data_IF_117036892027
#
_entry.id   IF_117036892027
#
_cell.length_a   1.000
_cell.length_b   1.000
_cell.length_c   1.000
_cell.angle_alpha   90.00
_cell.angle_beta   90.00
_cell.angle_gamma   90.00
#
_symmetry.space_group_name_H-M   'P 1'
#
loop_
_entity.id
_entity.type
_entity.pdbx_description
1 polymer ?
#
# COMPACT_ATOMS: atom_id res chain seq x y z
N UNK A 1 -10.96 28.71 0.37
CA UNK A 1 -9.74 28.17 1.66
C UNK A 1 -9.85 27.16 2.69
N UNK A 2 -11.45 26.53 3.17
CA UNK A 2 -11.79 25.75 4.01
C UNK A 2 -10.83 24.77 3.46
N UNK A 3 -11.14 24.01 2.76
CA UNK A 3 -10.05 22.63 1.99
C UNK A 3 -8.52 23.08 2.22
N UNK A 4 -8.19 23.87 1.79
CA UNK A 4 -6.24 23.97 1.94
C UNK A 4 -6.12 23.93 3.44
N UNK A 5 -6.88 24.65 4.73
CA UNK A 5 -7.06 25.41 5.91
C UNK A 5 -6.94 23.54 6.86
N UNK A 6 -7.62 22.58 6.56
CA UNK A 6 -8.17 21.79 6.80
C UNK A 6 -7.38 20.96 6.58
N UNK A 7 -6.45 20.35 5.28
CA UNK A 7 -5.31 19.76 5.26
C UNK A 7 -4.21 20.43 5.45
N UNK A 8 -3.52 21.39 5.42
CA UNK A 8 -2.57 21.88 6.34
C UNK A 8 -3.17 21.57 7.86
N UNK A 9 -3.81 21.66 8.68
CA UNK A 9 -4.52 21.21 9.87
C UNK A 9 -3.96 19.79 10.27
N UNK A 10 -4.36 19.00 9.46
CA UNK A 10 -4.16 17.73 9.27
C UNK A 10 -2.31 17.26 9.13
N UNK A 11 -1.83 17.52 8.08
CA UNK A 11 -0.63 17.27 7.97
C UNK A 11 0.35 18.01 9.40
N UNK A 12 0.33 19.06 9.67
CA UNK A 12 0.44 19.22 10.67
C UNK A 12 0.38 18.40 12.16
N UNK A 13 -0.92 18.29 12.57
CA UNK A 13 -1.15 17.04 13.26
C UNK A 13 -0.54 15.78 12.96
N UNK A 14 -0.52 15.20 12.22
CA UNK A 14 0.12 14.37 11.38
C UNK A 14 2.00 14.10 11.94
N UNK A 15 2.27 15.15 11.66
CA UNK A 15 3.73 15.56 11.56
C UNK A 15 4.29 15.34 13.20
N UNK A 16 3.21 16.18 13.57
CA UNK A 16 3.69 16.55 15.36
C UNK A 16 3.59 14.94 15.92
N UNK A 17 2.76 14.40 15.55
CA UNK A 17 2.44 12.57 15.82
C UNK A 17 3.32 12.17 15.71
N UNK A 18 3.84 11.91 14.29
CA UNK A 18 5.22 11.25 13.67
C UNK A 18 6.21 11.40 14.90
N UNK A 19 6.65 12.54 15.13
CA UNK A 19 7.72 12.94 15.87
C UNK A 19 7.82 12.92 16.92
N UNK A 20 6.48 12.99 17.77
CA UNK A 20 6.42 12.51 19.09
C UNK A 20 6.60 10.94 19.66
N UNK A 21 5.67 10.14 18.31
CA UNK A 21 5.55 9.05 18.93
C UNK A 21 6.75 7.85 18.43
N UNK A 22 7.73 8.33 17.36
CA UNK A 22 8.93 7.78 16.93
C UNK A 22 9.80 8.38 18.40
N UNK A 23 10.05 9.19 19.26
CA UNK A 23 10.48 10.11 19.89
C UNK A 23 10.18 9.06 21.77
N UNK A 24 9.31 8.99 21.14
CA UNK A 24 8.73 7.73 22.42
C UNK A 24 8.76 6.92 22.44
N UNK A 25 9.16 6.04 21.20
CA UNK A 25 9.98 4.60 20.93
C UNK A 25 11.14 4.42 21.18
N UNK A 26 11.95 5.78 20.99
CA UNK A 26 13.34 5.82 21.38
C UNK A 26 13.38 6.11 22.27
N UNK A 27 12.90 6.27 23.46
CA UNK A 27 12.99 6.58 24.96
C UNK A 27 12.98 5.30 25.64
N UNK A 28 12.59 3.99 25.05
CA UNK A 28 12.79 2.88 25.48
C UNK A 28 14.57 2.27 25.69
N UNK A 29 15.27 2.23 27.16
CA UNK A 29 16.17 1.94 26.67
C UNK A 29 16.60 0.86 26.01
N UNK A 30 18.09 0.74 25.40
CA UNK A 30 18.37 -0.59 24.59
C UNK A 30 18.37 -1.68 24.99
N UNK A 31 19.10 -1.40 26.24
CA UNK A 31 19.19 -2.98 26.96
C UNK A 31 17.98 -3.57 27.46
N UNK A 32 16.61 -3.49 27.32
CA UNK A 32 15.30 -4.03 27.44
C UNK A 32 14.98 -4.26 25.99
N UNK A 33 15.78 -4.48 25.05
CA UNK A 33 15.20 -4.87 23.82
C UNK A 33 16.21 -5.65 23.11
N UNK A 34 17.39 -5.76 23.80
CA UNK A 34 18.56 -6.39 23.06
C UNK A 34 18.85 -7.50 23.23
N UNK A 35 17.98 -8.26 24.03
CA UNK A 35 18.01 -9.91 24.04
C UNK A 35 16.93 -10.19 22.87
N UNK A 36 16.35 -10.14 22.43
CA UNK A 36 14.90 -9.63 21.84
C UNK A 36 15.55 -9.40 20.21
N UNK A 37 16.03 -8.47 20.54
CA UNK A 37 17.32 -8.10 18.67
C UNK A 37 17.84 -9.08 18.73
N UNK A 38 19.09 -9.48 19.71
CA UNK A 38 19.82 -10.60 18.89
C UNK A 38 19.01 -12.01 18.74
N UNK A 39 18.05 -12.47 19.14
CA UNK A 39 17.39 -13.43 19.01
C UNK A 39 16.74 -13.22 17.23
N UNK A 40 16.24 -12.01 17.21
CA UNK A 40 15.84 -11.86 15.65
C UNK A 40 16.75 -11.73 14.43
N UNK A 41 17.75 -11.07 15.07
CA UNK A 41 18.91 -11.02 14.02
C UNK A 41 19.80 -12.89 13.63
N UNK A 42 19.28 -13.40 14.84
CA UNK A 42 20.15 -15.23 14.35
C UNK A 42 19.30 -16.09 14.09
N UNK A 43 17.55 -15.52 14.31
CA UNK A 43 16.24 -15.78 13.24
C UNK A 43 16.84 -15.56 12.14
N UNK A 44 17.07 -14.47 11.67
CA UNK A 44 16.74 -14.27 10.48
C UNK A 44 18.08 -14.83 9.30
N UNK A 45 19.63 -14.85 10.27
CA UNK A 45 20.69 -15.39 9.85
C UNK A 45 20.25 -17.36 9.39
N UNK A 46 19.83 -17.63 10.40
CA UNK A 46 19.01 -18.94 10.36
C UNK A 46 18.53 -19.29 8.44
N UNK A 47 17.66 -18.74 8.43
CA UNK A 47 16.42 -18.36 7.98
C UNK A 47 17.10 -18.29 6.22
N UNK A 48 17.84 -17.33 6.06
CA UNK A 48 18.68 -17.05 5.19
C UNK A 48 18.27 -15.48 4.77
N UNK A 49 18.63 -14.30 3.93
CA UNK A 49 18.10 -13.05 4.04
C UNK A 49 17.15 -13.41 2.84
N UNK A 50 16.76 -14.50 1.76
CA UNK A 50 15.80 -14.10 0.47
C UNK A 50 15.43 -15.85 0.25
N UNK A 51 14.66 -16.68 1.39
CA UNK A 51 14.16 -17.80 1.94
C UNK A 51 12.64 -17.76 0.25
N UNK A 52 12.92 -18.97 0.33
CA UNK A 52 11.85 -19.01 -0.97
C UNK A 52 10.28 -19.99 -0.45
N UNK A 53 9.84 -19.32 -0.82
CA UNK A 53 7.99 -20.18 -0.37
C UNK A 53 7.19 -21.15 -1.49
N UNK A 54 7.75 -20.78 -2.47
CA UNK A 54 7.12 -21.75 -3.21
C UNK A 54 8.11 -21.57 -4.67
N UNK A 55 9.04 -23.20 -4.77
CA UNK A 55 10.28 -23.46 -5.63
C UNK A 55 9.43 -23.20 -7.11
N UNK A 56 8.26 -23.21 -7.23
CA UNK A 56 7.84 -23.29 -8.74
C UNK A 56 7.27 -21.49 -9.13
N UNK A 57 7.61 -20.93 -8.72
CA UNK A 57 7.85 -19.21 -8.84
C UNK A 57 8.89 -18.56 -7.15
N UNK A 58 10.24 -18.87 -7.55
CA UNK A 58 11.38 -18.55 -6.79
C UNK A 58 11.44 -17.23 -6.13
N UNK A 59 11.53 -16.13 -7.37
CA UNK A 59 11.35 -15.09 -7.38
C UNK A 59 9.92 -14.47 -6.96
N UNK A 60 8.97 -14.57 -7.27
CA UNK A 60 7.96 -13.89 -7.04
C UNK A 60 7.11 -14.18 -5.62
N UNK A 61 8.03 -15.53 -4.74
CA UNK A 61 7.32 -15.72 -3.74
C UNK A 61 8.87 -15.48 -2.33
N UNK A 62 9.80 -14.65 -2.54
CA UNK A 62 10.62 -14.16 -2.35
C UNK A 62 10.27 -13.84 -0.68
N UNK A 63 10.55 -13.95 0.36
CA UNK A 63 10.35 -12.66 1.56
C UNK A 63 11.93 -12.26 1.98
N UNK A 64 11.51 -10.84 2.43
CA UNK A 64 12.52 -9.31 2.26
C UNK A 64 13.15 -9.67 3.80
N UNK A 65 14.18 -11.06 4.35
CA UNK A 65 14.40 -11.12 5.43
C UNK A 65 15.59 -10.08 5.47
N UNK A 66 16.27 -9.38 4.27
CA UNK A 66 17.40 -8.38 4.11
C UNK A 66 16.73 -7.04 5.01
N UNK A 67 15.38 -6.55 4.28
CA UNK A 67 14.81 -5.68 4.68
C UNK A 67 14.38 -5.92 6.41
N UNK A 68 13.70 -6.68 6.72
CA UNK A 68 13.41 -7.37 7.94
C UNK A 68 14.97 -7.15 8.98
N UNK A 69 16.01 -7.87 8.72
CA UNK A 69 17.07 -7.91 9.31
C UNK A 69 17.93 -6.13 9.38
N UNK A 70 17.59 -5.57 8.16
CA UNK A 70 17.74 -4.34 8.48
C UNK A 70 17.06 -2.95 9.40
N UNK A 71 15.76 -3.54 9.62
CA UNK A 71 14.91 -2.72 10.38
C UNK A 71 14.97 -3.34 11.56
N UNK A 72 15.27 -4.58 12.05
CA UNK A 72 15.43 -4.91 13.56
C UNK A 72 16.90 -4.60 13.62
N UNK A 73 18.13 -4.36 13.16
CA UNK A 73 19.35 -3.21 13.34
C UNK A 73 19.04 -2.08 13.55
N UNK A 74 18.17 -1.32 12.62
CA UNK A 74 17.68 0.32 12.89
C UNK A 74 17.20 0.26 14.49
N UNK A 75 17.09 -0.60 15.19
CA UNK A 75 16.22 -0.56 16.44
C UNK A 75 17.84 0.05 17.33
N UNK A 76 18.81 0.11 16.99
CA UNK A 76 19.91 0.44 17.70
C UNK A 76 20.02 1.98 18.40
N UNK A 77 20.24 2.08 18.98
CA UNK A 77 20.64 3.95 19.72
C UNK A 77 22.09 4.26 19.94
N UNK A 78 22.96 5.40 19.50
CA UNK A 78 23.83 5.86 19.49
C UNK A 78 24.06 6.47 21.15
N UNK A 79 24.92 6.86 21.93
CA UNK A 79 24.90 6.30 22.72
C UNK A 79 25.30 8.44 23.40
N UNK A 80 25.75 8.38 22.00
CA UNK A 80 26.41 10.18 22.63
C UNK A 80 24.78 11.15 21.27
N UNK A 81 24.02 10.52 21.17
CA UNK A 81 22.66 11.06 20.63
C UNK A 81 21.46 11.17 21.76
N UNK A 82 20.57 12.01 21.84
CA UNK A 82 19.84 12.60 22.75
C UNK A 82 18.64 11.73 22.10
N UNK A 83 17.46 11.31 22.88
CA UNK A 83 16.49 10.81 22.11
C UNK A 83 15.64 11.01 20.90
N UNK A 84 15.51 12.18 20.37
CA UNK A 84 15.07 13.17 19.71
C UNK A 84 16.03 12.79 18.49
N UNK A 85 17.15 13.22 18.85
CA UNK A 85 18.38 12.53 17.29
C UNK A 85 18.39 11.53 17.07
N UNK A 86 18.08 10.35 18.14
CA UNK A 86 18.07 9.02 17.41
C UNK A 86 16.72 8.91 16.95
N UNK A 87 16.20 9.28 17.24
CA UNK A 87 14.76 9.08 16.67
C UNK A 87 14.42 9.54 14.99
N UNK A 88 16.33 10.83 14.70
CA UNK A 88 16.18 11.30 13.33
C UNK A 88 16.94 10.62 12.61
N UNK A 89 17.42 9.97 13.42
CA UNK A 89 19.18 9.57 13.12
C UNK A 89 18.76 7.92 12.33
N UNK A 90 18.20 7.31 13.09
CA UNK A 90 17.80 5.80 12.64
C UNK A 90 19.02 4.93 12.57
N UNK A 91 20.02 5.13 13.15
CA UNK A 91 21.43 4.29 12.69
C UNK A 91 22.18 4.77 11.51
N UNK A 92 22.07 5.83 10.86
CA UNK A 92 22.52 6.90 9.84
C UNK A 92 21.47 6.40 8.39
N UNK A 93 20.31 6.30 8.87
CA UNK A 93 19.32 5.93 7.46
C UNK A 93 18.33 7.23 8.03
N UNK A 94 18.30 8.29 7.96
CA UNK A 94 17.92 9.47 8.20
C UNK A 94 16.71 9.82 7.40
N UNK A 95 16.60 9.73 5.82
CA UNK A 95 15.95 9.75 4.92
C UNK A 95 14.72 9.17 4.75
N UNK A 96 14.25 7.95 5.50
CA UNK A 96 12.86 7.43 6.10
C UNK A 96 12.46 7.74 7.26
N UNK A 97 11.15 8.45 7.77
CA UNK A 97 10.34 8.11 9.23
C UNK A 97 10.30 7.08 9.28
N UNK A 98 10.83 5.45 9.28
CA UNK A 98 10.81 4.34 10.45
C UNK A 98 9.73 4.26 11.10
N UNK A 99 8.49 4.50 10.29
CA UNK A 99 6.96 4.56 11.36
C UNK A 99 6.63 3.28 11.97
N UNK A 100 7.22 1.80 11.50
CA UNK A 100 7.49 0.69 12.07
C UNK A 100 8.27 0.54 13.44
N UNK A 101 8.97 1.60 13.61
CA UNK A 101 9.77 1.48 14.99
C UNK A 101 8.78 1.65 15.92
N UNK A 102 7.86 2.46 15.95
CA UNK A 102 6.67 2.97 16.93
C UNK A 102 5.89 1.85 17.51
N UNK A 103 5.71 0.31 16.48
CA UNK A 103 5.56 -0.90 17.14
C UNK A 103 6.29 -1.85 17.61
N UNK A 104 7.13 -1.50 16.69
CA UNK A 104 8.90 -2.68 16.88
C UNK A 104 9.40 -2.44 18.22
N UNK A 105 9.96 -1.65 18.66
CA UNK A 105 10.47 -1.16 19.84
C UNK A 105 9.97 -1.82 21.08
N UNK A 106 8.50 -1.52 21.66
CA UNK A 106 8.05 -1.45 22.27
C UNK A 106 7.66 -3.46 22.35
N UNK A 107 7.28 -3.99 20.93
CA UNK A 107 7.28 -5.56 21.14
C UNK A 107 8.67 -6.26 21.04
N UNK A 108 9.45 -5.58 20.69
CA UNK A 108 11.16 -5.85 21.08
C UNK A 108 11.59 -6.51 22.63
N UNK A 109 10.64 -5.69 23.37
CA UNK A 109 11.19 -5.71 25.24
C UNK A 109 10.32 -7.02 25.58
N UNK A 110 9.49 -7.59 25.05
CA UNK A 110 9.06 -9.07 25.41
C UNK A 110 8.59 -10.11 24.42
N UNK A 111 9.47 -10.07 22.98
CA UNK A 111 9.45 -10.80 22.29
C UNK A 111 10.12 -10.85 21.37
N UNK A 112 10.66 -11.84 20.17
CA UNK A 112 11.59 -11.17 19.41
C UNK A 112 10.63 -11.71 17.98
N UNK A 113 11.19 -11.13 16.70
CA UNK A 113 10.82 -10.89 15.52
C UNK A 113 9.74 -12.36 15.27
N UNK A 114 10.22 -13.53 15.48
CA UNK A 114 9.58 -15.11 15.03
C UNK A 114 7.83 -14.84 15.81
N UNK A 115 7.80 -14.19 17.14
CA UNK A 115 6.38 -13.66 18.01
C UNK A 115 5.66 -12.67 16.83
N UNK A 116 6.70 -11.39 16.54
CA UNK A 116 6.00 -10.45 16.10
C UNK A 116 5.44 -10.65 14.48
N UNK A 117 6.14 -11.17 13.53
CA UNK A 117 5.93 -12.02 12.78
C UNK A 117 4.31 -12.86 12.38
N UNK A 118 4.04 -13.45 13.84
CA UNK A 118 2.99 -14.06 14.63
C UNK A 118 1.24 -13.25 14.60
N UNK A 119 2.09 -12.06 15.01
CA UNK A 119 1.10 -10.61 15.91
C UNK A 119 0.73 -9.91 13.98
N UNK A 120 1.72 -10.22 12.77
CA UNK A 120 1.37 -9.40 11.62
C UNK A 120 0.73 -10.56 10.94
N UNK A 121 0.66 -11.97 11.01
CA UNK A 121 -0.08 -12.56 10.58
C UNK A 121 -1.57 -12.77 10.76
N UNK A 122 -1.11 -12.72 12.44
CA UNK A 122 -3.31 -12.79 13.10
C UNK A 122 -3.79 -11.69 12.43
N UNK A 123 -2.85 -10.05 12.44
CA UNK A 123 -4.01 -8.85 11.99
C UNK A 123 -4.65 -8.64 10.91
N UNK A 124 -3.51 -9.56 9.70
CA UNK A 124 -3.45 -9.21 8.58
C UNK A 124 -5.14 -10.21 7.95
N UNK A 125 -4.84 -11.44 8.79
CA UNK A 125 -5.72 -12.48 8.50
C UNK A 125 -7.28 -11.82 9.00
N UNK A 126 -7.15 -11.19 9.82
CA UNK A 126 -8.24 -10.27 10.79
C UNK A 126 -8.96 -9.48 9.61
N UNK A 127 -7.92 -8.40 9.57
CA UNK A 127 -8.42 -7.12 8.45
C UNK A 127 -8.60 -7.51 7.12
N UNK A 128 -8.26 -9.06 6.69
CA UNK A 128 -8.23 -9.22 5.56
C UNK A 128 -10.10 -9.86 5.25
N UNK A 129 -10.25 -10.80 6.38
CA UNK A 129 -12.05 -11.32 6.56
C UNK A 129 -12.37 -10.26 6.72
N UNK A 130 -12.34 -9.49 7.93
CA UNK A 130 -12.78 -8.04 7.75
C UNK A 130 -13.70 -7.09 6.83
N UNK A 131 -12.17 -6.82 6.06
CA UNK A 131 -12.36 -6.29 4.26
C UNK A 131 -13.34 -6.98 3.74
N UNK A 132 -12.82 -8.03 3.37
CA UNK A 132 -13.79 -8.77 2.35
C UNK A 132 -15.54 -8.94 2.74
N UNK A 133 -15.68 -9.35 4.42
CA UNK A 133 -16.67 -9.24 4.62
C UNK A 133 -17.89 -7.89 4.46
N UNK A 134 -17.18 -6.98 4.74
CA UNK A 134 -17.39 -5.33 4.64
C UNK A 134 -17.69 -5.26 3.23
N UNK A 135 -16.75 -5.39 1.78
CA UNK A 135 -16.81 -5.54 0.86
C UNK A 135 -18.27 -6.13 -0.16
N UNK A 136 -18.33 -7.59 0.87
CA UNK A 136 -19.24 -8.18 0.09
C UNK A 136 -20.75 -7.43 0.95
N UNK A 137 -20.56 -6.99 2.08
CA UNK A 137 -21.97 -6.29 2.32
C UNK A 137 -22.30 -5.39 2.12
N UNK A 138 -21.67 -4.48 1.28
CA UNK A 138 -21.62 -2.98 1.22
C UNK A 138 -21.53 -3.13 -0.72
N UNK A 139 -21.88 -4.34 -1.50
CA UNK A 139 -21.25 -4.23 -2.63
C UNK A 139 -21.94 -5.63 -3.02
N UNK A 140 -21.55 -6.74 -3.47
CA UNK A 140 -21.49 -8.04 -3.46
C UNK A 140 -20.90 -9.10 -3.67
N UNK A 141 -20.30 -10.10 -4.18
CA UNK A 141 -19.85 -11.23 -3.90
C UNK A 141 -18.57 -11.67 -4.68
N UNK A 142 -18.95 -10.68 -5.65
CA UNK A 142 -17.93 -10.77 -7.11
C UNK A 142 -16.96 -9.66 -6.47
N UNK A 143 -16.81 -8.88 -5.91
CA UNK A 143 -15.77 -7.64 -5.71
C UNK A 143 -15.07 -7.95 -4.44
N UNK A 144 -15.87 -9.12 -3.61
CA UNK A 144 -15.00 -9.98 -2.65
C UNK A 144 -14.34 -11.08 -3.23
N UNK A 145 -14.36 -11.90 -3.98
CA UNK A 145 -13.44 -12.74 -5.16
C UNK A 145 -12.80 -11.65 -5.58
N UNK A 146 -12.82 -10.84 -6.34
CA UNK A 146 -12.10 -10.07 -7.20
C UNK A 146 -11.18 -9.76 -6.21
N UNK A 147 -11.13 -9.28 -4.72
CA UNK A 147 -10.29 -8.70 -3.79
C UNK A 147 -9.39 -10.21 -3.77
N UNK A 148 -10.14 -10.73 -3.02
CA UNK A 148 -9.06 -12.00 -2.74
C UNK A 148 -8.32 -13.09 -3.35
N UNK A 149 -8.78 -13.04 -4.96
CA UNK A 149 -7.86 -13.35 -6.29
C UNK A 149 -6.76 -12.29 -6.37
N UNK A 150 -6.90 -11.08 -6.42
CA UNK A 150 -5.97 -10.12 -6.48
C UNK A 150 -4.79 -10.14 -5.40
N UNK A 151 -5.55 -10.46 -4.36
CA UNK A 151 -4.41 -11.11 -3.39
C UNK A 151 -3.48 -12.34 -3.12
N UNK A 152 -4.38 -13.50 -3.64
CA UNK A 152 -3.28 -14.91 -4.09
C UNK A 152 -2.79 -14.72 -5.66
N UNK A 153 -2.42 -13.81 -6.14
CA UNK A 153 -1.99 -13.89 -7.25
C UNK A 153 -0.68 -12.87 -6.86
N UNK A 154 -1.18 -11.68 -6.00
CA UNK A 154 -0.48 -10.95 -5.41
C UNK A 154 0.42 -11.88 -4.31
N UNK A 155 0.39 -13.05 -4.30
CA UNK A 155 1.89 -13.55 -3.82
C UNK A 155 1.14 -13.11 -1.95
N UNK A 156 0.04 -12.74 -1.38
CA UNK A 156 -0.53 -12.34 -0.03
C UNK A 156 0.22 -13.11 1.00
N UNK A 157 0.07 -14.75 1.06
CA UNK A 157 1.44 -15.54 1.68
C UNK A 157 2.92 -14.66 1.99
N UNK A 158 3.35 -14.32 1.03
CA UNK A 158 4.96 -13.36 1.26
C UNK A 158 4.59 -12.23 2.90
N UNK A 159 2.93 -11.18 3.17
CA UNK A 159 2.93 -10.13 3.61
C UNK A 159 2.47 -10.62 5.16
N UNK A 160 2.83 -12.02 5.26
CA UNK A 160 2.24 -12.64 6.95
C UNK A 160 3.49 -12.85 7.08
N UNK A 161 4.54 -12.81 6.51
CA UNK A 161 5.87 -13.33 7.07
C UNK A 161 7.30 -12.15 7.24
N UNK A 162 6.86 -10.70 6.57
CA UNK A 162 7.32 -10.03 6.42
C UNK A 162 7.06 -8.08 7.06
N UNK A 163 7.55 -7.92 8.01
CA UNK A 163 7.01 -6.83 8.44
C UNK A 163 7.18 -5.52 7.25
N UNK A 164 7.94 -5.30 6.36
CA UNK A 164 8.05 -4.45 5.36
C UNK A 164 6.53 -4.57 4.46
N UNK A 165 6.54 -6.23 4.46
CA UNK A 165 5.00 -5.91 3.97
C UNK A 165 3.94 -5.73 4.83
N UNK A 166 3.87 -6.01 5.73
CA UNK A 166 2.65 -6.06 6.32
C UNK A 166 2.03 -5.18 6.55
N UNK A 167 3.38 -3.42 7.15
CA UNK A 167 2.67 -2.33 7.75
C UNK A 167 2.09 -1.59 6.79
N UNK A 168 2.80 -2.36 5.23
CA UNK A 168 1.62 -1.51 3.85
C UNK A 168 0.32 -1.90 3.90
N UNK A 169 0.45 -3.14 3.96
CA UNK A 169 -1.09 -3.66 3.64
C UNK A 169 -1.92 -3.56 4.83
N UNK A 170 -1.49 -3.22 5.89
CA UNK A 170 -2.03 -3.03 7.23
C UNK A 170 -2.91 -1.61 7.25
N UNK A 171 -1.91 -0.84 6.40
CA UNK A 171 -2.31 0.81 6.25
C UNK A 171 -3.92 0.49 5.02
N UNK A 172 -3.86 -0.47 3.86
CA UNK A 172 -4.51 -0.22 2.86
C UNK A 172 -5.17 -1.14 3.43
N UNK A 173 -5.51 -1.49 3.87
CA UNK A 173 -6.58 -2.23 4.38
C UNK A 173 -7.49 -1.37 5.54
N UNK A 174 -6.65 -0.85 6.70
CA UNK A 174 -7.46 0.22 7.75
C UNK A 174 -8.01 1.01 6.78
N UNK A 175 -7.52 1.69 5.82
CA UNK A 175 -8.01 2.78 5.04
C UNK A 175 -8.84 2.59 4.22
N UNK A 176 -9.39 0.72 3.45
CA UNK A 176 -10.46 0.19 3.08
C UNK A 176 -11.80 0.05 4.57
N UNK A 177 -11.53 -0.31 5.21
CA UNK A 177 -12.48 -0.44 6.58
C UNK A 177 -12.79 0.86 6.70
N UNK A 178 -12.02 1.78 6.89
CA UNK A 178 -12.60 3.10 7.39
C UNK A 178 -13.86 3.61 6.45
N UNK A 179 -13.20 3.95 4.91
CA UNK A 179 -13.72 3.81 3.72
C UNK A 179 -15.47 2.83 3.64
N UNK A 180 -15.58 2.15 4.07
CA UNK A 180 -16.54 1.11 4.10
C UNK A 180 -17.10 0.97 5.13
N UNK A 181 -16.88 1.24 6.34
CA UNK A 181 -17.33 1.50 7.57
C UNK A 181 -18.21 2.69 7.88
N UNK A 182 -17.73 3.76 7.42
CA UNK A 182 -17.57 5.12 7.91
C UNK A 182 -17.81 5.74 6.65
N UNK A 183 -18.13 5.64 5.64
CA UNK A 183 -18.63 6.21 4.23
C UNK A 183 -18.57 7.74 4.48
N UNK A 184 -19.58 8.41 5.09
CA UNK A 184 -19.68 9.81 5.77
C UNK A 184 -18.38 10.55 5.16
N UNK A 185 -16.98 9.73 6.17
CA UNK A 185 -15.90 10.84 6.15
C UNK A 185 -15.12 10.90 4.23
N UNK A 186 -15.69 9.89 3.43
CA UNK A 186 -15.08 10.25 1.86
C UNK A 186 -16.41 10.69 1.12
N UNK A 187 -17.38 10.91 1.27
CA UNK A 187 -18.77 11.18 0.93
C UNK A 187 -18.82 12.77 -0.27
N UNK A 188 -18.40 13.54 0.77
CA UNK A 188 -18.03 14.90 -0.05
C UNK A 188 -16.41 14.85 -0.67
N UNK A 189 -16.61 15.17 -1.67
CA UNK A 189 -15.31 15.49 -2.59
C UNK A 189 -13.90 16.04 -1.88
N UNK A 190 -14.36 16.64 -1.31
CA UNK A 190 -13.09 17.65 -0.29
C UNK A 190 -12.43 16.92 0.70
N UNK A 191 -13.61 16.24 1.24
CA UNK A 191 -12.95 15.24 2.65
C UNK A 191 -12.30 13.89 1.83
N UNK A 192 -12.50 13.52 0.65
CA UNK A 192 -11.98 12.31 -0.21
C UNK A 192 -10.80 12.88 -0.65
N UNK A 193 -10.33 13.66 -0.79
CA UNK A 193 -9.13 14.25 -0.98
C UNK A 193 -8.13 14.65 0.85
N UNK A 194 -9.08 15.46 1.13
CA UNK A 194 -7.74 15.04 2.63
C UNK A 194 -8.06 13.79 2.91
N UNK A 195 -8.76 12.85 2.91
CA UNK A 195 -8.41 11.33 2.93
C UNK A 195 -7.14 10.81 2.19
N UNK A 196 -7.12 10.99 1.12
CA UNK A 196 -6.11 10.46 0.47
C UNK A 196 -4.79 10.82 0.58
N UNK A 197 -4.95 12.44 0.74
CA UNK A 197 -3.92 12.87 1.45
C UNK A 197 -3.21 11.77 2.71
N UNK A 198 -4.17 12.31 3.90
CA UNK A 198 -3.20 11.74 4.77
C UNK A 198 -3.01 10.19 4.72
N UNK A 199 -3.78 9.17 3.56
CA UNK A 199 -3.47 8.13 3.13
C UNK A 199 -2.07 8.45 2.62
N UNK A 200 -1.68 8.70 1.97
CA UNK A 200 -0.12 9.27 1.46
C UNK A 200 0.71 9.95 2.28
N UNK A 201 0.63 10.66 2.95
CA UNK A 201 1.56 10.80 4.07
C UNK A 201 1.62 9.40 5.22
N UNK A 202 0.61 8.81 5.68
CA UNK A 202 0.78 7.53 6.88
C UNK A 202 1.62 6.38 5.91
N UNK A 203 1.21 6.52 4.89
CA UNK A 203 2.15 5.78 3.93
C UNK A 203 3.80 5.78 3.47
N UNK A 204 4.01 7.11 3.61
CA UNK A 204 5.56 7.76 3.38
C UNK A 204 5.86 6.85 5.11
N UNK A 205 5.13 7.75 5.94
CA UNK A 205 5.74 7.55 7.35
C UNK A 205 6.38 5.79 7.59
N UNK A 206 5.48 4.47 6.94
CA UNK A 206 5.45 3.58 7.35
C UNK A 206 6.57 2.53 6.52
N UNK A 207 6.00 3.44 4.97
CA UNK A 207 6.60 2.69 3.65
C UNK A 207 8.41 3.19 3.97
N UNK A 208 8.79 1.96 3.28
CA UNK A 208 10.45 2.03 3.01
C UNK A 208 10.25 2.08 1.14
N UNK A 209 9.42 2.36 0.52
CA UNK A 209 9.30 2.31 -1.19
C UNK A 209 8.80 0.77 -1.83
N UNK A 210 8.52 0.50 -0.90
CA UNK A 210 7.91 -1.14 -1.66
C UNK A 210 6.80 -1.04 -2.32
N UNK A 211 5.66 -0.77 -2.49
CA UNK A 211 4.60 -1.10 -3.42
C UNK A 211 3.40 0.01 -3.00
N UNK A 212 3.94 1.38 -2.58
CA UNK A 212 3.04 2.29 -1.46
C UNK A 212 1.71 2.75 -2.79
N UNK A 213 1.91 2.85 -3.35
CA UNK A 213 1.00 2.97 -4.88
C UNK A 213 -0.60 2.27 -4.14
N UNK A 214 -0.80 1.08 -3.99
CA UNK A 214 -1.77 -0.08 -3.08
C UNK A 214 -2.32 0.64 -2.24
N UNK A 215 -1.99 1.82 -1.32
CA UNK A 215 -2.95 2.38 -0.19
C UNK A 215 -3.72 3.47 -0.92
N UNK A 216 -3.79 3.69 -2.44
CA UNK A 216 -4.26 4.66 -2.82
C UNK A 216 -5.38 3.97 -3.90
N UNK A 217 -4.49 2.80 -4.60
CA UNK A 217 -5.39 2.00 -5.94
C UNK A 217 -6.12 1.18 -5.40
N UNK A 218 -6.17 0.19 -4.62
CA UNK A 218 -7.05 -0.60 -4.42
C UNK A 218 -8.09 0.15 -3.28
N UNK A 219 -7.95 1.14 -2.49
CA UNK A 219 -9.48 1.85 -2.24
C UNK A 219 -10.47 2.81 -3.09
N UNK A 220 -9.20 3.32 -4.56
CA UNK A 220 -9.82 3.83 -5.41
C UNK A 220 -10.93 3.09 -6.08
N UNK A 221 -10.34 2.11 -6.57
CA UNK A 221 -11.24 0.76 -6.83
C UNK A 221 -12.11 0.46 -6.69
N UNK A 222 -11.74 -0.03 -5.27
CA UNK A 222 -13.47 0.26 -4.46
C UNK A 222 -14.45 0.73 -4.45
N UNK A 223 -14.11 2.04 -4.12
CA UNK A 223 -15.13 3.32 -4.38
C UNK A 223 -15.68 3.36 -5.73
N UNK A 224 -14.88 3.28 -6.64
CA UNK A 224 -15.84 3.34 -7.98
C UNK A 224 -16.92 2.05 -8.04
N UNK A 225 -16.34 1.06 -7.47
CA UNK A 225 -17.03 -0.30 -7.86
C UNK A 225 -18.69 -0.32 -6.97
N UNK A 226 -18.38 0.03 -5.82
CA UNK A 226 -19.35 0.28 -4.97
C UNK A 226 -20.32 1.75 -5.72
N UNK A 227 -19.85 2.84 -5.96
CA UNK A 227 -20.96 3.81 -6.17
C UNK A 227 -21.35 3.41 -7.53
N UNK A 228 -20.68 2.93 -8.17
CA UNK A 228 -21.01 2.32 -9.62
C UNK A 228 -22.48 1.59 -10.09
N UNK A 229 -22.01 0.64 -8.88
CA UNK A 229 -22.84 -0.47 -9.01
C UNK A 229 -24.05 -0.75 -7.96
N UNK A 230 -23.95 0.09 -7.20
CA UNK A 230 -25.50 0.70 -6.13
C UNK A 230 -25.11 2.33 -6.52
N UNK A 231 -25.92 2.99 -7.56
CA UNK A 231 -25.79 4.73 -7.88
C UNK A 231 -26.58 4.90 -6.29
N UNK A 232 -26.58 5.50 -5.52
CA UNK A 232 -27.50 6.75 -4.58
C UNK A 232 -28.59 7.26 -5.87
N UNK A 233 -29.79 7.58 -5.31
CA UNK A 233 -30.56 8.16 -6.66
C UNK A 233 -30.24 9.60 -6.53
N UNK A 234 -30.29 9.69 -5.66
CA UNK A 234 -29.35 11.62 -5.88
C UNK A 234 -27.60 11.28 -6.92
N UNK A 235 -27.75 10.68 -7.53
CA UNK A 235 -26.93 11.11 -8.66
C UNK A 235 -26.91 13.00 -9.13
N UNK A 236 -26.78 13.49 -8.92
CA UNK A 236 -26.26 14.83 -9.52
C UNK A 236 -26.17 14.83 -10.60
N UNK A 237 -26.58 15.15 -11.72
CA UNK A 237 -26.48 15.44 -13.24
C UNK A 237 -24.98 16.32 -13.24
N UNK A 238 -23.93 15.86 -13.08
CA UNK A 238 -22.38 16.83 -13.02
C UNK A 238 -21.61 15.72 -11.94
N UNK A 239 -21.60 14.54 -11.86
CA UNK A 239 -20.40 14.03 -11.40
C UNK A 239 -19.45 13.77 -12.35
N UNK A 240 -17.78 14.45 -11.86
CA UNK A 240 -17.17 14.56 -12.94
C UNK A 240 -15.89 13.29 -12.33
N UNK A 241 -15.90 12.25 -12.40
CA UNK A 241 -15.56 11.07 -11.72
C UNK A 241 -14.02 11.06 -12.62
N UNK A 242 -13.45 11.47 -13.47
CA UNK A 242 -11.93 11.69 -14.10
C UNK A 242 -11.42 12.53 -13.07
N UNK A 243 -11.75 13.53 -12.70
CA UNK A 243 -11.36 14.60 -11.67
C UNK A 243 -11.20 14.05 -10.57
N UNK A 244 -12.35 13.49 -9.99
CA UNK A 244 -12.25 12.69 -8.88
C UNK A 244 -11.21 11.36 -8.67
N UNK A 245 -10.91 11.06 -9.65
CA UNK A 245 -9.71 10.14 -10.10
C UNK A 245 -8.33 10.89 -9.97
N UNK A 246 -8.18 11.60 -10.74
CA UNK A 246 -6.91 12.48 -10.98
C UNK A 246 -6.51 13.52 -9.35
N UNK A 247 -7.17 13.84 -9.04
CA UNK A 247 -7.58 14.64 -7.70
C UNK A 247 -6.84 14.02 -6.90
N UNK A 248 -8.00 12.72 -6.30
CA UNK A 248 -7.29 11.79 -5.43
C UNK A 248 -5.73 11.34 -5.74
N UNK A 249 -5.78 10.48 -6.34
CA UNK A 249 -3.82 10.39 -6.85
C UNK A 249 -3.22 11.63 -6.43
N UNK A 250 -3.47 12.69 -6.93
CA UNK A 250 -2.70 14.09 -6.61
C UNK A 250 -2.22 14.38 -5.08
N UNK A 251 -3.46 14.39 -4.79
CA UNK A 251 -3.64 14.12 -3.03
C UNK A 251 -3.04 13.19 -2.82
N UNK A 252 -3.06 12.12 -2.89
CA UNK A 252 -1.99 10.98 -2.41
C UNK A 252 -0.72 11.39 -2.50
N UNK A 253 -0.13 11.81 -3.36
CA UNK A 253 0.73 11.67 -4.02
C UNK A 253 1.49 13.56 -3.35
N UNK A 254 0.84 14.56 -3.07
CA UNK A 254 1.48 15.75 -2.55
C UNK A 254 1.60 15.45 -0.55
N UNK A 255 0.36 14.28 -0.81
CA UNK A 255 0.24 13.68 1.51
C UNK A 255 1.97 12.97 1.50
N UNK A 256 2.28 12.19 0.18
CA UNK A 256 3.58 11.13 0.25
C UNK A 256 4.56 12.17 0.20
N UNK A 257 4.73 12.97 -0.89
CA UNK A 257 6.29 13.51 -1.15
C UNK A 257 6.32 15.34 0.00
N UNK A 258 5.60 15.34 0.65
CA UNK A 258 5.45 16.43 1.50
C UNK A 258 5.80 15.70 2.89
N UNK A 259 5.28 14.50 3.21
CA UNK A 259 5.89 13.91 4.43
C UNK A 259 7.32 13.34 3.95
N UNK A 260 7.69 13.17 2.86
CA UNK A 260 9.11 12.80 2.87
C UNK A 260 10.09 13.69 3.04
N UNK A 261 9.69 15.01 2.09
CA UNK A 261 10.58 16.03 2.29
C UNK A 261 10.97 17.00 3.64
N UNK A 262 9.63 16.36 4.04
CA UNK A 262 9.58 17.11 5.91
C UNK A 262 10.39 16.43 6.37
N UNK A 263 10.54 15.29 6.57
CA UNK A 263 11.72 13.96 7.13
C UNK A 263 12.87 14.70 7.02
N UNK A 264 13.87 14.95 5.34
CA UNK A 264 14.81 14.71 5.40
C UNK A 264 14.99 16.59 5.75
N UNK A 265 14.27 17.69 5.94
CA UNK A 265 14.22 19.40 6.06
C UNK A 265 14.44 19.05 8.03
N UNK A 266 13.48 18.40 8.84
CA UNK A 266 13.86 17.76 10.37
C UNK A 266 15.39 17.03 10.90
N UNK A 267 15.53 16.59 9.51
CA UNK A 267 16.59 15.16 10.26
C UNK A 267 17.96 16.39 9.67
N UNK A 268 17.93 17.04 8.72
CA UNK A 268 18.70 18.37 8.33
C UNK A 268 19.21 18.86 9.31
N UNK A 269 18.03 19.65 9.91
CA UNK A 269 18.26 20.58 11.06
C UNK A 269 18.56 19.98 12.75
N UNK A 270 17.99 19.13 12.99
CA UNK A 270 18.50 18.31 14.68
C UNK A 270 20.05 17.27 14.11
N UNK A 271 19.71 16.36 12.98
CA UNK A 271 20.97 15.84 13.31
C UNK A 271 22.47 17.12 12.97
N UNK A 272 22.41 18.22 12.15
CA UNK A 272 23.21 18.86 11.54
C UNK A 272 23.73 18.51 10.57
N UNK A 273 23.69 17.57 9.81
CA UNK A 273 23.68 16.92 8.21
C UNK A 273 22.86 16.91 7.24
N UNK A 274 23.73 17.14 6.42
CA UNK A 274 22.86 17.34 4.92
C UNK A 274 22.08 16.30 4.39
N UNK A 275 20.81 15.99 5.06
CA UNK A 275 20.30 14.66 4.62
C UNK A 275 19.26 14.83 3.54
N UNK A 276 19.31 16.10 3.18
CA UNK A 276 18.18 16.81 1.80
C UNK A 276 19.49 16.43 0.96
N UNK A 277 20.22 16.88 0.80
CA UNK A 277 21.51 16.04 -0.69
C UNK A 277 21.67 14.57 -0.79
N UNK A 278 21.69 13.60 0.49
CA UNK A 278 21.67 12.28 0.53
C UNK A 278 20.65 11.73 -0.02
N UNK A 279 19.29 12.52 0.71
CA UNK A 279 17.92 12.26 -0.36
C UNK A 279 17.54 11.81 -1.41
N UNK A 280 18.42 13.25 -2.20
CA UNK A 280 18.30 13.72 -3.73
C UNK A 280 19.08 12.39 -4.23
N UNK A 281 20.38 12.81 -3.82
CA UNK A 281 21.35 11.83 -4.36
C UNK A 281 20.59 10.17 -4.59
N UNK A 282 20.18 9.79 -3.63
CA UNK A 282 19.38 8.68 -3.71
C UNK A 282 17.92 8.57 -4.56
N UNK A 283 17.26 9.38 -4.91
CA UNK A 283 16.12 9.20 -5.66
C UNK A 283 16.61 9.45 -6.94
N UNK A 284 17.95 10.57 -7.53
CA UNK A 284 18.34 10.31 -8.71
C UNK A 284 18.61 8.94 -9.19
N UNK A 285 19.31 8.38 -7.97
CA UNK A 285 19.98 6.79 -8.73
C UNK A 285 18.57 5.83 -8.12
N UNK A 286 17.82 5.55 -7.84
CA UNK A 286 16.55 5.21 -7.78
C UNK A 286 16.01 5.53 -9.39
N UNK A 287 15.90 6.27 -9.58
CA UNK A 287 14.83 6.64 -10.59
C UNK A 287 16.37 6.44 -12.18
N UNK A 288 17.14 6.67 -12.48
CA UNK A 288 18.25 6.11 -13.61
C UNK A 288 19.12 5.39 -13.20
N UNK A 289 19.56 4.94 -11.92
CA UNK A 289 20.84 4.32 -11.82
C UNK A 289 21.91 4.82 -11.76
N UNK A 290 23.36 4.10 -11.93
CA UNK A 290 24.64 4.63 -12.52
C UNK A 290 25.31 3.59 -13.26
N UNK A 291 26.59 3.85 -13.47
CA UNK A 291 27.32 2.63 -13.74
C UNK A 291 27.61 1.21 -13.54
N UNK A 292 27.18 1.00 -12.12
CA UNK A 292 27.28 -0.54 -11.75
C UNK A 292 26.17 -0.53 -11.81
N UNK A 293 24.42 -0.04 -12.00
CA UNK A 293 23.73 -0.76 -11.72
C UNK A 293 22.65 0.12 -13.25
N UNK A 294 23.00 -0.05 -14.72
CA UNK A 294 22.79 0.59 -15.73
C UNK A 294 21.12 0.05 -15.94
N UNK A 295 20.34 1.34 -16.16
CA UNK A 295 19.08 1.11 -16.15
C UNK A 295 18.60 0.75 -17.81
N UNK A 296 17.88 -0.25 -17.45
CA UNK A 296 17.01 -0.56 -18.90
C UNK A 296 15.90 -0.90 -18.69
N UNK A 297 15.22 -0.19 -19.05
CA UNK A 297 13.68 0.00 -18.91
C UNK A 297 12.44 -0.94 -19.37
N UNK A 298 13.02 -1.24 -20.46
CA UNK A 298 12.04 -2.39 -21.21
C UNK A 298 12.44 -3.73 -20.12
N UNK A 299 13.59 -4.21 -20.10
CA UNK A 299 14.11 -5.45 -19.00
C UNK A 299 13.33 -5.37 -17.85
N UNK A 300 13.57 -3.79 -17.48
CA UNK A 300 12.80 -3.77 -16.02
C UNK A 300 10.75 -3.90 -15.67
N UNK A 301 10.53 -3.65 -16.72
CA UNK A 301 9.13 -4.00 -17.21
C UNK A 301 8.58 -5.22 -17.21
N UNK A 302 9.74 -6.02 -17.77
CA UNK A 302 9.45 -7.35 -18.62
C UNK A 302 9.61 -8.31 -16.80
N UNK A 303 10.36 -7.92 -16.30
CA UNK A 303 10.87 -8.77 -15.13
C UNK A 303 9.22 -8.47 -14.14
N UNK A 304 9.28 -7.45 -13.84
CA UNK A 304 7.92 -6.69 -13.68
C UNK A 304 6.64 -7.78 -13.69
N UNK A 305 6.32 -7.61 -15.12
CA UNK A 305 5.11 -8.16 -16.02
C UNK A 305 5.09 -9.99 -15.38
N UNK A 306 6.37 -10.34 -15.98
CA UNK A 306 6.15 -12.23 -16.34
C UNK A 306 6.36 -12.60 -14.24
N UNK A 307 6.89 -12.18 -13.75
CA UNK A 307 6.70 -12.14 -11.76
C UNK A 307 5.00 -12.24 -11.72
N UNK A 308 4.36 -11.08 -11.95
CA UNK A 308 2.99 -10.71 -12.12
C UNK A 308 2.02 -12.01 -12.23
N UNK A 309 1.78 -12.45 -13.96
CA UNK A 309 1.35 -13.07 -14.91
C UNK A 309 2.24 -14.03 -15.48
N UNK A 310 2.87 -15.28 -14.29
CA UNK A 310 2.43 -16.56 -14.43
C UNK A 310 1.91 -17.57 -15.49
N UNK A 311 1.68 -18.27 -16.22
CA UNK A 311 0.87 -19.13 -16.98
C UNK A 311 -0.76 -19.13 -16.29
N UNK A 312 -0.09 -19.96 -15.31
CA UNK A 312 -1.46 -20.06 -13.98
C UNK A 312 -1.91 -18.81 -12.97
N UNK A 313 -1.32 -17.68 -12.98
CA UNK A 313 -2.18 -16.66 -12.91
C UNK A 313 -3.26 -15.88 -14.27
N UNK A 314 -2.46 -16.51 -15.18
CA UNK A 314 -3.21 -15.95 -16.46
C UNK A 314 -4.63 -16.61 -16.52
N UNK A 315 -4.53 -18.33 -16.21
CA UNK A 315 -5.29 -19.01 -16.29
C UNK A 315 -6.41 -18.52 -15.31
N UNK A 316 -6.03 -18.43 -14.03
CA UNK A 316 -7.05 -17.96 -12.47
C UNK A 316 -7.72 -17.05 -13.39
N UNK A 317 -7.07 -15.90 -13.45
CA UNK A 317 -7.83 -14.42 -13.82
C UNK A 317 -8.80 -14.80 -15.40
N UNK A 318 -7.77 -15.71 -16.17
CA UNK A 318 -8.69 -16.18 -17.77
C UNK A 318 -10.29 -16.53 -17.10
N UNK A 319 -10.65 -17.94 -16.13
CA UNK A 319 -11.60 -18.30 -15.39
C UNK A 319 -12.58 -17.31 -14.76
N UNK A 320 -11.82 -16.89 -13.94
CA UNK A 320 -12.50 -16.12 -13.44
C UNK A 320 -13.07 -14.14 -13.96
N UNK A 321 -12.58 -14.11 -15.19
CA UNK A 321 -13.31 -13.06 -15.88
C UNK A 321 -14.31 -13.92 -16.52
N UNK A 322 -14.24 -15.09 -17.46
CA UNK A 322 -14.94 -15.90 -18.17
C UNK A 322 -16.31 -16.33 -17.39
N UNK A 323 -16.11 -16.71 -15.88
CA UNK A 323 -17.45 -17.02 -15.17
C UNK A 323 -18.17 -15.66 -14.75
N UNK A 324 -17.30 -14.47 -14.39
CA UNK A 324 -18.21 -13.40 -14.15
C UNK A 324 -19.24 -12.78 -15.55
N UNK A 325 -17.82 -12.80 -16.75
CA UNK A 325 -18.84 -12.66 -17.97
C UNK A 325 -20.05 -13.90 -18.03
N UNK A 326 -19.86 -14.72 -17.62
CA UNK A 326 -21.27 -15.80 -18.12
C UNK A 326 -22.18 -15.35 -17.46
N UNK A 327 -22.12 -15.07 -16.33
CA UNK A 327 -23.02 -14.66 -14.89
C UNK A 327 -23.52 -13.39 -15.21
N UNK A 328 -22.72 -12.10 -16.11
CA UNK A 328 -23.49 -10.78 -16.34
C UNK A 328 -24.37 -11.27 -17.28
N UNK A 329 -24.04 -11.86 -18.66
CA UNK A 329 -24.50 -12.30 -19.45
C UNK A 329 -26.19 -12.89 -19.39
N UNK A 330 -25.70 -13.65 -18.34
CA UNK A 330 -27.17 -14.63 -17.87
C UNK A 330 -27.99 -14.11 -17.26
N UNK A 331 -27.82 -12.84 -16.34
CA UNK A 331 -28.24 -12.05 -15.64
C UNK A 331 -28.88 -10.74 -16.22
N UNK A 332 -28.66 -10.48 -17.65
CA UNK A 332 -28.93 -9.15 -18.01
C UNK A 332 -30.37 -8.73 -18.94
N UNK A 333 -30.40 -8.19 -18.16
CA UNK A 333 -31.86 -7.62 -18.34
C UNK A 333 -32.01 -6.50 -19.09
N UNK A 334 -33.00 -5.51 -20.40
CA UNK A 334 -33.29 -4.94 -21.21
C UNK A 334 -32.78 -3.57 -20.97
N UNK A 335 -32.57 -3.19 -20.13
CA UNK A 335 -32.30 -2.44 -19.03
C UNK A 335 -31.29 -1.59 -18.88
N UNK A 336 -29.78 -2.24 -19.56
CA UNK A 336 -28.81 -1.37 -19.10
C UNK A 336 -27.75 -0.61 -20.53
N UNK A 337 -27.90 0.71 -19.56
CA UNK A 337 -27.52 1.67 -20.85
C UNK A 337 -26.26 1.71 -21.11
N UNK A 338 -25.25 1.81 -22.32
CA UNK A 338 -24.32 1.25 -23.45
C UNK A 338 -23.15 2.37 -22.84
N UNK A 339 -23.57 3.41 -22.74
CA UNK A 339 -23.00 4.82 -22.25
C UNK A 339 -22.24 4.80 -20.36
N UNK A 340 -22.85 3.80 -20.03
CA UNK A 340 -22.21 3.82 -18.45
C UNK A 340 -21.26 3.02 -18.41
N UNK A 341 -21.49 1.80 -19.61
CA UNK A 341 -20.28 0.93 -19.50
C UNK A 341 -19.25 1.20 -19.82
N UNK A 342 -18.95 2.12 -21.04
CA UNK A 342 -17.87 2.52 -21.13
C UNK A 342 -16.90 3.38 -20.95
N UNK A 343 -17.86 4.74 -19.54
CA UNK A 343 -17.47 5.38 -18.90
C UNK A 343 -16.63 4.63 -17.79
N UNK A 344 -17.18 3.60 -17.50
CA UNK A 344 -17.26 2.67 -16.16
C UNK A 344 -15.73 2.05 -16.83
N UNK A 345 -15.77 1.17 -18.06
CA UNK A 345 -14.12 0.49 -17.96
C UNK A 345 -13.31 1.21 -18.10
N UNK A 346 -13.47 2.43 -18.90
CA UNK A 346 -12.32 3.94 -18.55
C UNK A 346 -11.71 4.05 -17.86
N UNK A 347 -12.69 4.19 -16.08
CA UNK A 347 -12.02 4.47 -15.27
C UNK A 347 -11.11 3.41 -14.71
N UNK A 348 -11.62 2.07 -15.13
CA UNK A 348 -10.88 0.66 -14.41
C UNK A 348 -9.31 0.43 -15.45
N UNK A 349 -9.58 0.83 -16.45
CA UNK A 349 -8.30 0.84 -17.36
C UNK A 349 -7.27 1.82 -17.07
N UNK A 350 -7.55 2.95 -16.85
CA UNK A 350 -6.57 4.08 -16.37
C UNK A 350 -6.50 3.52 -14.94
N UNK A 351 -7.03 3.21 -13.81
CA UNK A 351 -6.18 3.03 -12.80
C UNK A 351 -5.56 2.06 -12.93
N UNK A 352 -5.77 0.96 -13.69
CA UNK A 352 -5.02 -0.53 -13.85
C UNK A 352 -3.75 0.36 -14.40
N UNK A 353 -3.27 1.21 -15.57
CA UNK A 353 -2.31 1.62 -16.07
C UNK A 353 -1.56 2.50 -14.88
N UNK A 354 -1.94 2.54 -13.60
CA UNK A 354 -0.71 3.54 -12.72
C UNK A 354 -0.16 2.69 -11.61
N UNK A 355 0.21 1.59 -11.84
CA UNK A 355 1.51 1.04 -11.52
C UNK A 355 2.54 0.93 -12.34
N UNK A 356 2.29 0.81 -13.78
CA UNK A 356 3.22 1.23 -14.82
C UNK A 356 3.79 2.54 -14.74
N UNK A 357 3.37 3.62 -14.10
CA UNK A 357 3.55 4.59 -14.29
C UNK A 357 4.72 4.68 -12.93
N UNK A 358 4.48 3.84 -12.05
CA UNK A 358 4.78 4.18 -10.60
C UNK A 358 6.24 2.80 -11.03
N UNK A 359 5.99 2.46 -11.66
CA UNK A 359 7.37 1.41 -11.88
C UNK A 359 8.40 2.66 -13.16
N UNK A 360 7.49 3.43 -13.75
CA UNK A 360 9.04 4.15 -14.19
C UNK A 360 9.18 4.90 -13.76
N UNK A 361 8.73 6.15 -12.51
CA UNK A 361 9.19 6.91 -12.22
C UNK A 361 10.58 6.73 -11.29
N UNK A 362 10.66 5.18 -10.83
CA UNK A 362 11.22 4.73 -10.23
C UNK A 362 12.16 3.25 -10.64
N UNK A 363 12.32 3.52 -11.67
CA UNK A 363 12.93 2.14 -12.50
C UNK A 363 14.20 1.86 -12.15
N UNK A 364 15.21 2.48 -11.73
CA UNK A 364 16.37 1.85 -11.32
C UNK A 364 16.14 0.71 -10.03
N UNK A 365 15.22 1.45 -9.28
CA UNK A 365 14.57 0.79 -7.62
C UNK A 365 13.73 -0.56 -8.15
N UNK A 366 13.13 -0.62 -8.98
CA UNK A 366 11.90 -1.51 -9.81
C UNK A 366 12.90 -2.92 -10.78
N UNK A 367 13.82 -2.06 -10.79
CA UNK A 367 14.92 -2.64 -11.59
C UNK A 367 15.32 -3.69 -11.12
N UNK A 368 16.10 -3.06 -9.82
CA UNK A 368 16.89 -3.48 -8.89
C UNK A 368 15.79 -4.58 -7.76
N UNK A 369 14.88 -4.55 -7.16
CA UNK A 369 13.98 -4.67 -6.40
C UNK A 369 12.58 -5.97 -7.17
N UNK A 370 12.55 -6.05 -8.20
CA UNK A 370 11.60 -6.59 -9.51
C UNK A 370 10.63 -7.44 -8.62
N UNK A 371 11.56 -8.48 -7.50
CA UNK A 371 11.09 -9.39 -7.25
C UNK A 371 10.13 -9.09 -5.93
N UNK A 372 9.74 -8.29 -5.65
CA UNK A 372 8.79 -7.37 -4.39
C UNK A 372 8.00 -6.03 -4.88
N UNK A 373 8.73 -5.12 -6.13
CA UNK A 373 7.88 -4.16 -6.59
C UNK A 373 7.09 -4.63 -7.77
N UNK A 374 6.88 -5.97 -8.62
CA UNK A 374 5.93 -6.41 -9.08
C UNK A 374 4.49 -6.57 -8.33
N UNK A 375 4.36 -6.65 -7.18
CA UNK A 375 3.21 -6.75 -6.34
C UNK A 375 2.41 -5.08 -6.57
N UNK A 376 2.93 -4.59 -7.10
CA UNK A 376 2.26 -3.27 -7.20
C UNK A 376 0.97 -3.51 -8.46
N UNK A 377 1.12 -3.96 -8.85
CA UNK A 377 0.59 -4.40 -9.72
C UNK A 377 -1.01 -5.39 -9.49
N UNK A 378 -0.91 -5.91 -8.52
CA UNK A 378 -2.14 -6.08 -8.05
C UNK A 378 -3.53 -4.58 -8.05
N UNK A 379 -2.64 -3.61 -8.25
CA UNK A 379 -4.00 -2.58 -8.52
C UNK A 379 -4.47 -3.00 -10.20
N UNK A 380 -3.67 -3.04 -10.96
CA UNK A 380 -4.03 -4.00 -12.26
C UNK A 380 -4.50 -4.86 -12.43
N UNK A 381 -4.46 -5.89 -11.43
CA UNK A 381 -5.12 -7.38 -11.40
C UNK A 381 -7.10 -7.03 -10.66
N UNK A 382 -6.74 -6.02 -9.76
CA UNK A 382 -8.33 -5.57 -8.84
C UNK A 382 -9.07 -4.44 -9.68
N UNK A 383 -8.23 -4.01 -10.46
CA UNK A 383 -9.09 -3.18 -11.22
C UNK A 383 -9.61 -4.14 -12.57
N UNK A 384 -8.83 -4.66 -13.44
CA UNK A 384 -9.43 -5.12 -14.45
C UNK A 384 -10.25 -6.41 -13.86
N UNK A 385 -10.54 -6.89 -12.80
CA UNK A 385 -11.39 -7.78 -11.95
C UNK A 385 -12.53 -7.14 -11.38
N UNK A 386 -12.14 -6.43 -11.01
CA UNK A 386 -13.85 -5.21 -10.74
C UNK A 386 -14.11 -4.84 -11.97
N UNK A 387 -13.47 -4.21 -13.32
CA UNK A 387 -14.69 -3.92 -14.22
C UNK A 387 -15.17 -4.94 -14.98
N UNK A 388 -14.67 -6.04 -14.76
CA UNK A 388 -15.70 -7.20 -15.50
C UNK A 388 -16.63 -7.55 -14.59
N UNK A 389 -16.61 -7.57 -12.92
CA UNK A 389 -17.56 -7.63 -12.58
C UNK A 389 -18.66 -6.93 -12.36
N UNK A 390 -18.62 -5.65 -12.44
CA UNK A 390 -19.07 -4.71 -12.32
C UNK A 390 -20.48 -4.80 -13.62
N UNK A 391 -20.32 -5.59 -14.78
CA UNK A 391 -21.20 -6.01 -15.48
C UNK A 391 -22.38 -6.99 -14.96
N UNK A 392 -22.14 -7.25 -13.34
CA UNK A 392 -23.13 -8.17 -12.96
C UNK A 392 -24.39 -6.93 -12.38
N UNK A 393 -25.13 -7.38 -12.88
CA UNK A 393 -26.47 -6.34 -12.45
C UNK A 393 -26.80 -7.03 -10.79
N UNK A 394 -27.00 -5.58 -9.97
CA UNK A 394 -27.19 -5.88 -8.92
C UNK A 394 -28.08 -6.20 -8.44
N UNK A 395 -28.11 -7.10 -7.23
CA UNK A 395 -29.57 -7.99 -7.47
C UNK A 395 -30.30 -7.37 -6.38
N UNK A 396 -32.09 -7.30 -6.17
CA UNK A 396 -32.90 -6.35 -5.39
C UNK A 396 -32.63 -6.71 -3.94
N UNK A 397 -32.21 -7.36 -3.61
CA UNK A 397 -32.17 -7.72 -2.10
C UNK A 397 -30.75 -7.09 -1.25
N UNK A 398 -29.75 -6.67 -2.48
CA UNK A 398 -28.76 -6.34 -2.03
C UNK A 398 -28.55 -4.45 -2.06
N UNK A 399 -29.45 -3.83 -1.86
CA UNK A 399 -30.29 -2.46 -1.69
C UNK A 399 -30.81 -2.20 -0.59
N UNK A 400 -31.24 -3.41 0.04
CA UNK A 400 -31.40 -3.71 1.81
C UNK A 400 -30.35 -3.53 2.71
N UNK A 401 -28.88 -3.59 2.51
CA UNK A 401 -27.77 -3.54 2.71
C UNK A 401 -27.24 -2.21 2.94
N UNK A 402 -27.62 -1.39 1.92
CA UNK A 402 -27.24 0.06 2.26
C UNK A 402 -27.77 0.97 2.98
N UNK A 403 -28.85 0.65 3.89
CA UNK A 403 -29.56 1.58 4.89
C UNK A 403 -29.01 1.50 5.98
#
# INVERSE_FOLDING_TARGET
>A
MKLLKKTITAFLLLLISYCILLTISFSIPQQLIQENTDKSLSLIESESLYPIMNHGNPDGTKLDNFTDHLMIRKTAKKSDLNVLENAMYVDNYPRYWHGYLIFLRPLLIIMNLGSIRLIYAVVLFLLIGLTTYHLIKRSDIYVGIAFLISLAVGNAATFFFSMQFSNLWILTLLAMLLMLCKPRYIEKFQNMLIFFFMVGSLTNFFDLLTVPLISWGIPIITYYYINNKYPSSEKEDGEKPYERLVFTGVFWTIGYGLTWFTKWLLATIILRKNVIHDAITQILFRTEGNNDYPLQRIEMLRKNIILMYPRVTLLILGITCFIFLAIAISKRTRSYRYTNLIRMFSLYILIALTPYIWLNLLANHSQIHFWFTYRGQIITVFSILCGVASLIPPTPDDKKLNL
#
